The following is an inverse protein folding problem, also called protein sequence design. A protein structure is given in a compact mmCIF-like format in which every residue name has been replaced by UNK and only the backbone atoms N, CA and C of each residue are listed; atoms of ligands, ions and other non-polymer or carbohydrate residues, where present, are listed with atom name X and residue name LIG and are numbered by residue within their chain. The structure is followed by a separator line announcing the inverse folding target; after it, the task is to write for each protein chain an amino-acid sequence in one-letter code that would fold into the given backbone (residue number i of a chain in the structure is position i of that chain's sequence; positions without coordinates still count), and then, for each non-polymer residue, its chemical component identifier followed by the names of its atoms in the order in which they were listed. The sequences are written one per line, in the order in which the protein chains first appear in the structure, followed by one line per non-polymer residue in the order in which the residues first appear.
data_IF_800695372693
#
_entry.id   IF_800695372693
#
_cell.length_a   1.000
_cell.length_b   1.000
_cell.length_c   1.000
_cell.angle_alpha   90.00
_cell.angle_beta   90.00
_cell.angle_gamma   90.00
#
_symmetry.space_group_name_H-M   'P 1'
#
loop_
_entity.id
_entity.type
_entity.pdbx_description
1 polymer ?
#
# COMPACT_ATOMS: atom_id res chain seq x y z
N UNK A 1 10.19 14.27 -17.80
CA UNK A 1 11.59 13.49 -18.15
C UNK A 1 10.31 12.30 -18.27
N UNK A 2 10.24 11.73 -17.59
CA UNK A 2 9.74 10.63 -17.60
C UNK A 2 8.74 10.75 -18.53
N UNK A 3 7.46 11.22 -18.42
CA UNK A 3 6.73 11.30 -19.58
C UNK A 3 6.71 11.46 -21.32
N UNK A 4 8.37 11.99 -21.78
CA UNK A 4 8.66 12.54 -22.57
C UNK A 4 9.74 11.11 -23.34
N UNK A 5 10.11 10.13 -22.13
CA UNK A 5 10.48 9.15 -22.13
C UNK A 5 9.62 8.26 -22.44
N UNK A 6 8.42 7.93 -21.98
CA UNK A 6 7.59 7.47 -22.30
C UNK A 6 6.56 7.48 -23.74
N UNK A 7 6.42 8.82 -24.47
CA UNK A 7 6.37 9.03 -25.66
C UNK A 7 7.66 8.85 -26.53
N UNK A 8 8.40 9.06 -26.48
CA UNK A 8 9.55 8.71 -27.14
C UNK A 8 9.72 7.07 -27.95
N UNK A 9 9.37 6.19 -26.67
CA UNK A 9 9.73 4.80 -26.60
C UNK A 9 8.45 4.45 -27.51
N UNK A 10 7.46 4.48 -26.89
CA UNK A 10 6.16 4.30 -28.07
C UNK A 10 6.49 4.85 -29.57
N UNK A 11 6.69 5.57 -29.41
CA UNK A 11 7.03 6.23 -31.27
C UNK A 11 7.32 5.60 -31.88
N UNK A 12 8.91 4.58 -30.53
CA UNK A 12 9.93 3.94 -31.92
C UNK A 12 9.73 2.92 -31.84
N UNK A 13 8.53 1.71 -30.66
CA UNK A 13 8.03 0.66 -30.78
C UNK A 13 6.78 0.52 -32.29
N UNK A 14 6.22 2.24 -31.98
CA UNK A 14 5.33 1.80 -33.30
C UNK A 14 5.77 1.57 -34.64
N UNK A 15 6.93 2.82 -34.47
CA UNK A 15 7.59 2.40 -35.90
C UNK A 15 8.27 1.19 -36.17
N UNK A 16 9.08 0.59 -35.25
CA UNK A 16 9.65 -0.66 -35.33
C UNK A 16 8.50 -2.02 -35.66
N UNK A 17 7.18 -1.88 -35.06
CA UNK A 17 6.45 -2.45 -35.58
C UNK A 17 5.55 -2.58 -36.71
N UNK A 18 5.26 -1.46 -37.24
CA UNK A 18 5.49 -1.21 -38.66
C UNK A 18 6.20 -1.40 -39.75
N UNK A 19 7.39 -1.84 -39.41
CA UNK A 19 8.38 -2.20 -40.57
C UNK A 19 8.37 -3.76 -40.52
N UNK A 20 8.14 -4.55 -39.30
CA UNK A 20 8.46 -6.14 -39.05
C UNK A 20 7.58 -6.76 -39.63
N UNK A 21 6.08 -6.87 -39.73
CA UNK A 21 5.06 -7.39 -40.31
C UNK A 21 4.41 -8.77 -39.01
N UNK A 22 4.80 -9.06 -38.35
CA UNK A 22 4.66 -9.92 -36.92
C UNK A 22 4.07 -9.61 -36.19
N UNK A 23 2.69 -9.42 -36.03
CA UNK A 23 2.49 -8.46 -35.02
C UNK A 23 2.02 -9.20 -33.16
N UNK A 24 2.34 -10.25 -32.88
CA UNK A 24 1.53 -11.08 -32.35
C UNK A 24 2.68 -10.66 -30.95
N UNK A 25 4.17 -10.98 -30.80
CA UNK A 25 5.28 -10.52 -29.88
C UNK A 25 5.19 -9.16 -29.44
N UNK A 26 4.62 -7.74 -30.17
CA UNK A 26 4.22 -6.72 -29.95
C UNK A 26 2.93 -6.97 -28.93
N UNK A 27 1.89 -7.40 -29.23
CA UNK A 27 0.69 -7.45 -28.67
C UNK A 27 0.78 -8.04 -27.43
N UNK A 28 1.51 -9.16 -27.44
CA UNK A 28 1.98 -9.65 -25.83
C UNK A 28 2.64 -8.95 -24.52
N UNK A 29 3.90 -8.06 -25.03
CA UNK A 29 4.76 -7.49 -24.72
C UNK A 29 3.98 -5.79 -24.20
N UNK A 30 3.03 -5.34 -24.68
CA UNK A 30 1.85 -4.55 -24.88
C UNK A 30 1.26 -4.51 -23.40
N UNK A 31 0.39 -5.99 -23.76
CA UNK A 31 -0.50 -6.12 -22.61
C UNK A 31 -0.41 -6.41 -21.35
N UNK A 32 1.05 -7.57 -21.13
CA UNK A 32 1.98 -7.65 -20.47
C UNK A 32 2.24 -6.55 -19.91
N UNK A 33 3.16 -5.16 -20.12
CA UNK A 33 3.32 -4.26 -19.42
C UNK A 33 2.20 -3.21 -19.09
N UNK A 34 0.61 -3.24 -19.91
CA UNK A 34 -0.43 -2.73 -19.71
C UNK A 34 -0.76 -3.15 -18.06
N UNK A 35 -0.88 -4.56 -18.26
CA UNK A 35 -1.15 -5.43 -16.68
C UNK A 35 -0.34 -4.94 -15.77
N UNK A 36 0.92 -4.63 -16.05
CA UNK A 36 1.55 -4.91 -15.05
C UNK A 36 1.64 -3.28 -14.42
N UNK A 37 1.82 -2.49 -15.32
CA UNK A 37 1.43 -1.10 -14.89
C UNK A 37 -0.34 -1.09 -13.92
N UNK A 38 -1.18 -1.63 -14.25
CA UNK A 38 -2.39 -1.66 -13.81
C UNK A 38 -2.42 -1.90 -12.61
N UNK A 39 -1.61 -3.16 -12.30
CA UNK A 39 -1.52 -3.92 -11.15
C UNK A 39 -0.61 -2.76 -10.13
N UNK A 40 0.15 -2.34 -10.83
CA UNK A 40 1.22 -1.07 -9.83
C UNK A 40 -0.08 0.27 -9.39
N UNK A 41 -0.66 0.57 -10.59
CA UNK A 41 -1.49 1.75 -10.45
C UNK A 41 -2.44 0.97 -8.85
N UNK A 42 -3.16 -0.10 -9.52
CA UNK A 42 -4.14 -0.85 -8.66
C UNK A 42 -3.97 -0.90 -6.94
N UNK A 43 -2.06 -1.49 -6.68
CA UNK A 43 -1.61 -1.34 -5.48
C UNK A 43 -1.33 0.11 -4.53
N UNK A 44 -0.79 1.27 -5.76
CA UNK A 44 -0.89 2.44 -5.54
C UNK A 44 -2.24 2.79 -4.77
N UNK A 45 -3.23 2.76 -5.53
CA UNK A 45 -4.62 3.64 -5.02
C UNK A 45 -5.34 2.41 -3.84
N UNK A 46 -5.07 1.46 -3.99
CA UNK A 46 -5.40 0.85 -2.63
C UNK A 46 -4.55 1.19 -1.42
N UNK A 47 -3.27 1.46 -1.34
CA UNK A 47 -2.90 2.21 0.04
C UNK A 47 -3.05 3.34 0.11
N UNK A 48 -3.63 4.08 -1.15
CA UNK A 48 -4.13 5.68 -0.55
C UNK A 48 -5.44 5.94 -0.40
N UNK A 49 -6.45 4.95 -0.50
CA UNK A 49 -7.69 4.74 -0.06
C UNK A 49 -7.95 4.42 1.92
N UNK A 50 -6.71 4.11 2.16
CA UNK A 50 -6.46 3.34 3.79
C UNK A 50 -5.84 4.38 4.76
N UNK A 51 -6.34 6.18 4.23
CA UNK A 51 -5.96 7.21 5.40
C UNK A 51 -6.96 7.33 5.67
N UNK A 52 -6.73 7.39 7.36
CA UNK A 52 -7.76 7.93 8.66
C UNK A 52 -7.71 8.97 8.93
N UNK A 53 -8.87 9.74 8.84
CA UNK A 53 -8.74 11.00 9.76
C UNK A 53 -8.96 10.66 10.77
N UNK A 54 -8.20 10.80 12.13
CA UNK A 54 -8.59 10.19 13.47
C UNK A 54 -9.51 11.04 14.38
N UNK A 55 -10.58 10.45 14.67
CA UNK A 55 -12.08 10.86 15.63
C UNK A 55 -13.38 11.97 14.85
N UNK A 56 -14.07 10.36 14.45
CA UNK A 56 -15.09 10.85 14.78
C UNK A 56 -16.18 9.27 15.64
N UNK A 57 -16.74 9.57 16.90
CA UNK A 57 -18.11 8.50 17.24
C UNK A 57 -18.37 7.87 16.21
N UNK A 58 -18.35 6.18 15.90
CA UNK A 58 -19.02 5.81 15.14
C UNK A 58 -21.08 5.33 15.60
N UNK A 59 -21.87 6.07 14.97
CA UNK A 59 -23.26 5.62 14.83
C UNK A 59 -22.95 4.37 14.02
N UNK A 60 -23.28 2.81 14.30
CA UNK A 60 -23.41 2.02 13.59
C UNK A 60 -24.73 1.58 13.60
N UNK A 61 -24.52 1.00 12.29
CA UNK A 61 -25.76 0.14 11.77
C UNK A 61 -25.71 -0.80 10.06
N UNK A 62 -25.26 -1.67 10.48
CA UNK A 62 -25.37 -2.92 9.62
C UNK A 62 -24.33 -3.85 10.15
N UNK A 63 -24.96 -4.99 10.54
CA UNK A 63 -24.39 -6.42 10.83
C UNK A 63 -24.57 -6.87 9.34
N UNK A 64 -22.97 -7.22 8.75
CA UNK A 64 -22.50 -8.13 8.08
C UNK A 64 -21.73 -9.30 8.49
N UNK A 65 -21.80 -10.30 8.12
CA UNK A 65 -21.15 -11.63 8.94
C UNK A 65 -19.56 -11.16 9.19
N UNK A 66 -19.23 -11.47 10.66
CA UNK A 66 -17.79 -11.72 10.88
C UNK A 66 -16.48 -11.82 9.75
N UNK A 67 -16.18 -11.33 8.75
CA UNK A 67 -14.79 -11.02 7.84
C UNK A 67 -14.06 -10.34 9.15
N UNK A 68 -13.09 -11.46 9.22
CA UNK A 68 -11.74 -11.47 9.79
C UNK A 68 -11.42 -10.16 9.82
N UNK A 69 -11.67 -9.02 10.16
CA UNK A 69 -11.47 -7.36 10.04
C UNK A 69 -10.15 -7.60 10.37
N UNK A 70 -8.98 -7.15 9.51
CA UNK A 70 -7.70 -7.66 9.30
C UNK A 70 -7.10 -6.33 10.88
N UNK A 71 -6.31 -7.16 11.62
CA UNK A 71 -5.88 -6.19 13.05
C UNK A 71 -5.20 -5.02 11.94
N UNK A 72 -5.80 -3.93 11.90
CA UNK A 72 -5.08 -2.98 10.74
C UNK A 72 -4.21 -1.73 11.98
N UNK A 73 -2.86 -1.37 11.64
CA UNK A 73 -2.07 -0.32 12.09
C UNK A 73 -2.03 0.95 11.60
N UNK A 74 -1.97 2.07 12.41
CA UNK A 74 -1.49 3.20 11.55
C UNK A 74 0.02 3.45 11.58
N UNK A 75 0.32 3.91 9.96
CA UNK A 75 1.88 4.32 10.49
C UNK A 75 1.77 5.97 9.70
N UNK A 76 2.77 6.81 10.49
CA UNK A 76 2.87 8.10 9.77
C UNK A 76 4.06 8.14 9.36
N UNK A 77 3.92 9.10 7.75
CA UNK A 77 5.08 9.29 6.91
C UNK A 77 6.02 10.19 8.03
N UNK A 78 7.61 9.54 7.83
CA UNK A 78 8.57 10.31 8.33
C UNK A 78 9.02 9.47 9.65
N UNK A 79 7.74 8.91 9.59
CA UNK A 79 8.75 8.19 11.62
C UNK A 79 8.24 6.80 10.91
N UNK A 80 9.63 6.11 11.77
CA UNK A 80 10.13 4.91 11.66
C UNK A 80 8.72 3.73 12.75
N UNK A 81 8.06 3.83 13.20
CA UNK A 81 7.32 3.34 14.28
C UNK A 81 5.58 3.04 13.67
N UNK A 82 5.03 1.56 13.42
CA UNK A 82 3.62 1.64 13.67
C UNK A 82 2.71 1.39 15.23
N UNK A 83 1.41 2.23 15.01
CA UNK A 83 1.20 2.13 16.43
C UNK A 83 -0.59 1.88 16.14
N UNK A 84 -1.18 1.67 17.09
CA UNK A 84 -2.43 1.27 17.17
C UNK A 84 -3.53 2.65 17.02
N UNK A 85 -4.38 2.56 16.55
CA UNK A 85 -5.28 3.83 15.92
C UNK A 85 -5.94 4.91 17.01
N UNK A 86 -5.53 4.71 18.36
CA UNK A 86 -5.50 4.82 19.37
C UNK A 86 -4.54 5.27 20.07
N UNK A 87 -3.43 5.04 20.22
CA UNK A 87 -2.42 5.63 20.77
C UNK A 87 -2.27 7.19 20.48
N UNK A 88 -1.44 7.91 21.82
CA UNK A 88 -1.36 9.11 22.13
C UNK A 88 -0.53 9.72 21.13
N UNK A 89 0.57 9.12 20.55
CA UNK A 89 1.84 9.23 19.68
C UNK A 89 1.54 9.91 18.45
N UNK A 90 -0.07 9.50 18.05
CA UNK A 90 -0.73 9.69 16.58
C UNK A 90 -0.79 11.49 16.70
N UNK A 91 -1.48 11.90 18.05
CA UNK A 91 -1.66 13.56 18.50
C UNK A 91 -2.55 13.88 17.43
N UNK A 92 -3.27 13.21 16.68
CA UNK A 92 -4.72 13.51 15.87
C UNK A 92 -3.72 13.98 14.30
N UNK A 93 -2.65 13.14 14.22
CA UNK A 93 -1.84 13.13 12.86
C UNK A 93 -2.52 11.72 12.31
N UNK A 94 -2.69 12.41 10.85
CA UNK A 94 -2.76 11.68 9.63
C UNK A 94 -1.73 10.53 9.67
N UNK A 95 -2.13 9.15 9.22
CA UNK A 95 -1.51 8.06 8.76
C UNK A 95 -2.19 6.87 7.43
N UNK A 96 -0.94 6.45 7.34
CA UNK A 96 -1.62 5.21 6.19
C UNK A 96 -1.74 3.98 7.30
N UNK A 97 -3.06 3.06 7.34
CA UNK A 97 -3.06 1.80 7.51
C UNK A 97 -2.71 0.61 6.73
N UNK A 98 -1.91 0.03 7.41
CA UNK A 98 -1.29 -1.35 6.96
C UNK A 98 -1.66 -2.17 8.10
N UNK A 99 -1.20 -3.60 7.50
CA UNK A 99 -1.47 -4.74 8.24
C UNK A 99 0.03 -4.90 8.95
N UNK A 100 0.08 -5.40 9.90
CA UNK A 100 1.14 -5.40 11.10
C UNK A 100 1.98 -6.08 10.17
N UNK A 101 2.35 -7.39 9.38
CA UNK A 101 3.13 -7.77 8.40
C UNK A 101 3.62 -6.54 7.57
N UNK A 102 2.72 -6.21 7.07
CA UNK A 102 3.19 -5.01 5.41
C UNK A 102 4.12 -3.94 6.26
N UNK A 103 3.38 -3.31 7.77
CA UNK A 103 4.01 -2.39 8.04
C UNK A 103 5.66 -2.80 8.27
N UNK A 104 5.63 -4.02 8.52
CA UNK A 104 7.27 -4.72 9.19
C UNK A 104 8.12 -4.60 7.75
N UNK A 105 7.29 -5.11 6.80
CA UNK A 105 7.80 -5.61 5.15
C UNK A 105 8.29 -4.22 4.99
N UNK A 106 7.37 -2.78 4.86
CA UNK A 106 7.82 -1.19 4.48
C UNK A 106 8.79 -1.00 5.81
N UNK A 107 9.51 -2.16 6.50
CA UNK A 107 10.49 -1.54 7.67
C UNK A 107 9.95 -0.44 8.81
N UNK A 108 8.95 -0.73 8.99
CA UNK A 108 8.21 0.17 10.13
C UNK A 108 8.84 -0.81 11.38
N UNK A 109 9.18 -0.47 12.63
CA UNK A 109 9.14 -0.85 13.81
C UNK A 109 7.89 -0.78 14.83
N UNK A 110 7.69 -1.80 15.74
CA UNK A 110 6.56 -1.46 16.78
C UNK A 110 6.87 -0.78 17.26
N UNK A 111 5.62 0.25 17.80
CA UNK A 111 5.82 1.11 19.14
C UNK A 111 5.90 0.10 20.51
N UNK A 112 6.68 0.65 21.43
CA UNK A 112 6.91 -0.48 22.33
C UNK A 112 5.69 -0.13 23.54
N UNK A 113 4.89 1.18 23.42
CA UNK A 113 3.64 0.86 24.03
C UNK A 113 2.80 0.76 23.47
N UNK A 114 2.88 0.34 22.22
CA UNK A 114 1.68 -0.30 21.66
C UNK A 114 1.47 -1.95 21.58
N UNK A 115 2.83 -2.25 21.16
CA UNK A 115 3.07 -3.44 21.18
C UNK A 115 3.89 -3.69 21.98
N UNK A 116 4.39 -3.73 23.53
CA UNK A 116 5.31 -4.56 24.35
C UNK A 116 5.63 -5.49 23.61
N UNK A 117 6.71 -5.87 23.74
CA UNK A 117 7.31 -7.54 23.65
C UNK A 117 6.61 -8.08 24.87
N UNK A 118 5.86 -9.41 24.46
CA UNK A 118 5.43 -10.34 25.73
C UNK A 118 6.98 -10.05 26.68
N UNK A 119 7.11 -10.03 27.64
CA UNK A 119 8.05 -9.86 28.59
C UNK A 119 8.18 -11.66 29.05
N UNK A 120 9.53 -12.42 28.25
CA UNK A 120 9.67 -13.25 28.55
C UNK A 120 10.39 -13.19 30.34
N UNK A 121 8.83 -13.41 31.09
CA UNK A 121 8.91 -13.32 32.17
C UNK A 121 9.38 -14.67 32.64
N UNK A 122 10.57 -14.81 32.70
CA UNK A 122 11.65 -15.81 33.85
C UNK A 122 10.65 -15.67 35.39
N UNK A 123 9.64 -16.43 35.12
CA UNK A 123 8.94 -16.72 36.98
C UNK A 123 10.37 -17.52 37.48
N UNK A 124 10.69 -16.90 38.37
CA UNK A 124 11.64 -17.53 39.52
C UNK A 124 10.24 -18.09 40.75
#
# INVERSE_FOLDING_TARGET
MLLALLIVLGAASLATGVLLAQMVFVHAAFALSLAGLALVLARALRRRKRTVTPGRPAEDTDAAPAEETPDLVVVVAGRRRYHRADCAALDGTEGDELTPAEAVEEGFSPCTRCHPEPELVGQD
#
